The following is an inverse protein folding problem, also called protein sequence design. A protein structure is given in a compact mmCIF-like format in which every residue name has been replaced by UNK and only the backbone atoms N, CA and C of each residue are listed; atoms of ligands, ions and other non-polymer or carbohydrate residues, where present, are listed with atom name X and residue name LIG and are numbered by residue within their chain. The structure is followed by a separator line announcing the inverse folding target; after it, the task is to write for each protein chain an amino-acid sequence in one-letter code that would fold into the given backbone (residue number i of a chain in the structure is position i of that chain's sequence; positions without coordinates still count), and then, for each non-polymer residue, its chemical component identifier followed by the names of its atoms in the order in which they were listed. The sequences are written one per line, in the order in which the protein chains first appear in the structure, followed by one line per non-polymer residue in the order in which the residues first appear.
data_IF_509287510940
#
_entry.id   IF_509287510940
#
_cell.length_a   1.000
_cell.length_b   1.000
_cell.length_c   1.000
_cell.angle_alpha   90.00
_cell.angle_beta   90.00
_cell.angle_gamma   90.00
#
_symmetry.space_group_name_H-M   'P 1'
#
loop_
_entity.id
_entity.type
_entity.pdbx_description
1 polymer ?
#
# COMPACT_ATOMS: atom_id res chain seq x y z
N UNK A 1 18.48 21.33 4.16
CA UNK A 1 18.87 19.48 4.75
C UNK A 1 18.29 19.23 5.69
N UNK A 2 16.92 19.76 5.55
CA UNK A 2 16.15 18.70 6.81
C UNK A 2 14.72 18.45 5.95
N UNK A 3 14.26 18.73 4.74
CA UNK A 3 13.02 18.73 4.39
C UNK A 3 12.94 17.27 3.72
N UNK A 4 14.25 16.34 3.95
CA UNK A 4 14.34 15.11 3.34
C UNK A 4 13.21 14.20 4.64
N UNK A 5 13.59 14.61 5.87
CA UNK A 5 13.48 14.15 7.16
C UNK A 5 11.35 13.88 7.16
N UNK A 6 10.80 15.43 6.80
CA UNK A 6 9.64 15.52 7.00
C UNK A 6 8.94 14.79 5.91
N UNK A 7 9.38 14.57 4.78
CA UNK A 7 9.24 13.67 3.59
C UNK A 7 8.94 12.28 3.67
N UNK A 8 10.00 12.02 4.00
CA UNK A 8 10.25 10.36 4.13
C UNK A 8 9.80 9.47 5.38
N UNK A 9 8.83 9.96 6.30
CA UNK A 9 8.11 8.97 6.94
C UNK A 9 6.98 8.44 7.19
N UNK A 10 6.22 8.33 6.57
CA UNK A 10 4.76 8.55 6.78
C UNK A 10 5.25 7.17 6.30
N UNK A 11 5.28 6.13 7.70
CA UNK A 11 5.22 4.48 7.78
C UNK A 11 3.36 4.07 7.46
N UNK A 12 3.31 4.14 6.53
CA UNK A 12 1.71 3.68 6.42
C UNK A 12 1.12 1.95 6.89
N UNK A 13 0.74 1.78 7.72
CA UNK A 13 0.29 0.42 8.37
C UNK A 13 -0.55 -0.16 7.09
N UNK A 14 0.41 -1.24 6.73
CA UNK A 14 -0.54 -1.87 5.44
C UNK A 14 -1.37 -3.31 6.03
N UNK A 15 -2.75 -2.95 5.96
CA UNK A 15 -3.70 -4.02 6.14
C UNK A 15 -3.59 -5.32 5.55
N UNK A 16 -3.11 -6.74 6.48
CA UNK A 16 -3.49 -7.82 4.96
C UNK A 16 -4.99 -8.15 4.18
N UNK A 17 -5.33 -8.41 3.44
CA UNK A 17 -6.24 -8.39 2.78
C UNK A 17 -6.85 -9.36 1.94
N UNK A 18 -7.26 -10.28 1.90
CA UNK A 18 -7.48 -11.40 0.84
C UNK A 18 -8.63 -10.60 -0.43
N UNK A 19 -8.23 -10.18 -1.41
CA UNK A 19 -8.38 -10.22 -2.41
C UNK A 19 -9.62 -11.32 -3.48
N UNK A 20 -10.59 -10.49 -4.17
CA UNK A 20 -12.02 -11.36 -4.70
C UNK A 20 -11.28 -12.24 -5.44
N UNK A 21 -10.21 -12.30 -5.74
CA UNK A 21 -9.45 -13.54 -7.05
C UNK A 21 -9.21 -14.50 -5.78
N UNK A 22 -8.74 -14.64 -5.01
CA UNK A 22 -8.03 -15.71 -4.06
C UNK A 22 -6.72 -15.03 -3.36
N UNK A 23 -6.41 -14.00 -4.38
CA UNK A 23 -5.10 -13.12 -3.95
C UNK A 23 -4.60 -12.86 -2.71
N UNK A 24 -3.61 -13.00 -1.79
CA UNK A 24 -2.88 -12.42 -0.60
C UNK A 24 -2.70 -11.55 -1.00
N UNK A 25 -2.82 -9.95 -0.21
CA UNK A 25 -1.45 -8.73 0.03
C UNK A 25 -1.94 -8.17 1.07
N UNK A 26 -1.82 -6.70 0.64
CA UNK A 26 -1.68 -5.89 2.00
C UNK A 26 -2.73 -4.44 0.65
N UNK A 27 -3.57 -3.71 1.77
CA UNK A 27 -3.82 -2.46 1.21
C UNK A 27 -3.49 -1.40 2.48
N UNK A 28 -3.34 -0.06 1.96
CA UNK A 28 -2.80 0.85 2.28
C UNK A 28 -2.97 2.43 1.95
N UNK A 29 -3.88 3.06 3.29
CA UNK A 29 -4.32 4.09 2.62
C UNK A 29 -4.16 5.36 3.77
N UNK A 30 -3.27 6.48 3.39
CA UNK A 30 -2.59 7.37 3.88
C UNK A 30 -3.10 8.48 2.85
N UNK A 31 -2.22 9.73 3.69
CA UNK A 31 -1.94 11.43 3.00
C UNK A 31 -0.59 11.77 2.83
N UNK A 32 -0.43 12.52 1.83
CA UNK A 32 0.83 12.70 1.63
C UNK A 32 0.39 14.06 1.31
N UNK A 33 1.63 14.70 1.80
CA UNK A 33 2.04 16.39 1.49
C UNK A 33 3.29 16.43 0.18
N UNK A 34 2.67 17.01 -0.61
CA UNK A 34 3.93 17.29 -1.91
C UNK A 34 3.75 18.67 -2.51
N UNK A 35 4.72 20.08 -2.47
CA UNK A 35 4.73 21.21 -2.54
C UNK A 35 3.17 21.97 -1.79
N UNK A 36 3.18 21.96 -0.75
CA UNK A 36 1.86 22.20 0.49
C UNK A 36 0.35 21.98 0.21
N UNK A 37 0.61 20.88 -1.05
CA UNK A 37 -0.86 20.55 -1.61
C UNK A 37 -0.77 18.60 -1.08
N UNK A 38 -1.96 18.61 -0.38
CA UNK A 38 -2.23 17.48 0.47
C UNK A 38 -3.52 16.27 -0.57
N UNK A 39 -2.66 15.38 -0.64
CA UNK A 39 -3.12 14.26 -1.46
C UNK A 39 -3.17 12.88 -0.69
N UNK A 40 -4.71 11.81 -1.39
CA UNK A 40 -5.08 11.43 -0.21
C UNK A 40 -4.24 9.86 -1.60
N UNK A 41 -3.61 9.17 -0.51
CA UNK A 41 -3.30 7.68 -1.37
C UNK A 41 -4.08 6.74 -1.01
N UNK A 42 -3.91 6.00 -1.65
CA UNK A 42 -4.44 4.56 -1.49
C UNK A 42 -3.36 3.27 -2.30
N UNK A 43 -2.88 2.79 -1.41
CA UNK A 43 -1.57 1.37 -2.18
C UNK A 43 -2.11 0.59 -1.39
N UNK A 44 -2.19 -0.83 -2.89
CA UNK A 44 -2.43 -1.76 -2.94
C UNK A 44 -1.03 -2.55 -3.45
N UNK A 45 -0.87 -3.74 -2.26
CA UNK A 45 0.10 -4.86 -3.01
C UNK A 45 -0.51 -6.08 -2.73
N UNK A 46 -0.58 -6.77 -4.09
CA UNK A 46 -1.19 -8.29 -4.71
C UNK A 46 0.35 -8.68 -4.53
N UNK A 47 0.21 -10.04 -3.33
CA UNK A 47 1.19 -10.82 -3.63
C UNK A 47 1.26 -11.83 -5.18
N UNK A 48 2.44 -11.81 -6.06
CA UNK A 48 2.15 -12.43 -7.20
C UNK A 48 2.32 -13.80 -7.09
N UNK A 49 1.24 -14.79 -7.96
CA UNK A 49 1.14 -16.23 -7.49
C UNK A 49 1.05 -16.67 -6.24
N UNK A 50 0.39 -15.55 -5.57
CA UNK A 50 -0.35 -15.99 -4.38
C UNK A 50 -2.28 -16.91 -4.67
N UNK A 51 -2.29 -17.03 -5.71
CA UNK A 51 -3.60 -17.34 -6.23
C UNK A 51 -3.59 -19.08 -5.89
N UNK A 52 -4.43 -19.68 -5.30
CA UNK A 52 -4.77 -20.76 -5.13
C UNK A 52 -4.86 -21.20 -6.69
N UNK A 53 -3.84 -22.35 -6.56
CA UNK A 53 -3.65 -23.37 -8.45
C UNK A 53 -5.07 -24.22 -8.07
N UNK A 54 -6.17 -23.96 -8.36
CA UNK A 54 -6.84 -24.81 -8.94
C UNK A 54 -6.14 -26.22 -9.19
N UNK A 55 -6.28 -27.37 -8.27
CA UNK A 55 -5.66 -28.42 -8.12
C UNK A 55 -6.66 -29.34 -9.58
N UNK A 56 -6.64 -28.69 -10.49
CA UNK A 56 -7.22 -29.62 -11.67
C UNK A 56 -6.02 -31.38 -11.65
#
# INVERSE_FOLDING_TARGET
MQDILAKAAVTMEMKPVTFKTGSDGFRGQGKVIDDGVKYQVQVMAIRVGSKPKDKS
#
